data_IF_709903979833
#
_entry.id   IF_709903979833
#
_cell.length_a   1.000
_cell.length_b   1.000
_cell.length_c   1.000
_cell.angle_alpha   90.00
_cell.angle_beta   90.00
_cell.angle_gamma   90.00
#
_symmetry.space_group_name_H-M   'P 1'
#
loop_
_entity.id
_entity.type
_entity.pdbx_description
1 polymer ?
#
# COMPACT_ATOMS: atom_id res chain seq x y z
N UNK A 1 2.67 10.76 -38.20
CA UNK A 1 2.30 10.19 -39.17
C UNK A 1 3.47 8.78 -38.93
N UNK A 2 2.57 7.60 -38.41
CA UNK A 2 3.53 6.16 -38.08
C UNK A 2 3.96 5.48 -38.99
N UNK A 3 4.81 5.02 -39.34
CA UNK A 3 5.51 4.37 -40.36
C UNK A 3 5.76 2.98 -39.85
N UNK A 4 6.32 3.12 -38.68
CA UNK A 4 6.96 1.66 -37.84
C UNK A 4 5.96 1.87 -36.70
N UNK A 5 6.66 0.74 -35.86
CA UNK A 5 5.99 0.36 -34.48
C UNK A 5 6.50 1.05 -33.38
N UNK A 6 7.73 1.58 -33.79
CA UNK A 6 8.52 2.32 -33.26
C UNK A 6 9.02 3.66 -33.14
N UNK A 7 8.67 4.59 -32.31
CA UNK A 7 8.37 6.38 -32.72
C UNK A 7 9.71 6.60 -33.21
N UNK A 8 10.91 6.29 -32.11
CA UNK A 8 12.10 6.61 -32.37
C UNK A 8 12.70 6.16 -33.88
N UNK A 9 12.26 5.09 -34.55
CA UNK A 9 13.17 4.37 -35.73
C UNK A 9 11.97 5.39 -36.61
N UNK A 10 10.99 6.19 -36.41
CA UNK A 10 10.43 7.11 -37.28
C UNK A 10 11.10 8.84 -37.23
N UNK A 11 11.13 8.79 -36.27
CA UNK A 11 11.87 10.14 -36.10
C UNK A 11 13.30 9.74 -36.66
N UNK A 12 14.00 9.14 -37.09
CA UNK A 12 15.55 8.95 -37.10
C UNK A 12 15.33 8.85 -38.66
N UNK A 13 14.41 8.36 -39.25
CA UNK A 13 13.98 8.35 -40.91
C UNK A 13 13.33 9.64 -41.23
N UNK A 14 12.97 10.36 -40.75
CA UNK A 14 12.19 12.03 -40.71
C UNK A 14 13.40 12.18 -41.10
N UNK A 15 14.37 12.59 -39.92
CA UNK A 15 15.42 13.43 -39.50
C UNK A 15 17.14 13.16 -41.05
N UNK A 16 16.91 11.94 -41.66
CA UNK A 16 18.06 11.36 -42.29
C UNK A 16 17.36 11.74 -43.61
N UNK A 17 16.17 11.51 -43.88
CA UNK A 17 15.35 11.87 -45.28
C UNK A 17 15.25 13.75 -45.21
N UNK A 18 15.21 14.94 -44.23
CA UNK A 18 14.90 15.71 -44.19
C UNK A 18 16.43 16.01 -44.16
N UNK A 19 17.31 15.63 -43.42
CA UNK A 19 18.65 16.36 -44.03
C UNK A 19 19.80 15.66 -45.46
N UNK A 20 18.99 14.62 -45.97
CA UNK A 20 19.37 14.47 -47.27
C UNK A 20 18.43 15.55 -47.95
N UNK A 21 17.36 15.84 -48.14
CA UNK A 21 16.53 16.86 -48.59
C UNK A 21 17.34 17.65 -48.40
N UNK A 22 18.24 18.54 -47.60
CA UNK A 22 18.10 19.82 -47.66
C UNK A 22 19.66 19.60 -48.18
N UNK A 23 20.76 18.71 -47.84
CA UNK A 23 21.56 18.34 -48.44
C UNK A 23 21.69 18.47 -49.98
N UNK A 24 20.40 17.92 -50.70
CA UNK A 24 20.10 18.02 -52.30
C UNK A 24 20.08 19.47 -52.45
N UNK A 25 19.14 20.50 -52.35
CA UNK A 25 18.64 21.29 -52.62
C UNK A 25 19.70 22.62 -52.25
N UNK A 26 20.67 21.88 -51.70
CA UNK A 26 21.76 23.51 -50.85
C UNK A 26 22.72 24.14 -52.36
N UNK A 27 23.12 22.71 -53.23
CA UNK A 27 23.93 23.42 -54.26
C UNK A 27 23.19 24.65 -54.73
N UNK A 28 21.85 24.43 -54.91
CA UNK A 28 20.76 25.36 -55.65
C UNK A 28 21.31 26.73 -54.77
N UNK A 29 21.05 26.60 -53.59
CA UNK A 29 21.12 27.74 -52.50
C UNK A 29 22.36 28.37 -53.01
N UNK A 30 23.66 27.65 -52.84
CA UNK A 30 25.03 28.20 -53.42
C UNK A 30 25.31 29.10 -54.21
N UNK A 31 24.47 28.62 -55.56
CA UNK A 31 24.41 29.17 -56.98
C UNK A 31 23.79 30.78 -56.80
N UNK A 32 22.99 30.72 -55.92
CA UNK A 32 22.17 31.66 -55.80
C UNK A 32 22.70 32.62 -55.05
N UNK A 33 23.79 32.31 -54.37
CA UNK A 33 24.45 33.14 -53.47
C UNK A 33 25.91 33.69 -54.12
N UNK A 34 25.98 33.28 -55.55
CA UNK A 34 27.17 33.95 -56.54
C UNK A 34 28.32 32.68 -56.89
N UNK A 35 27.85 31.65 -56.80
CA UNK A 35 29.00 30.73 -56.44
C UNK A 35 29.24 30.01 -57.89
N UNK A 36 30.33 29.83 -58.96
CA UNK A 36 29.92 29.52 -60.36
C UNK A 36 29.36 27.93 -60.32
N UNK A 37 28.54 28.12 -61.30
CA UNK A 37 28.22 26.67 -61.60
C UNK A 37 28.86 25.40 -61.80
N UNK A 38 29.41 25.86 -62.14
CA UNK A 38 30.80 24.78 -62.54
C UNK A 38 31.68 24.61 -61.19
N UNK A 39 31.40 24.60 -60.14
CA UNK A 39 32.19 24.48 -59.19
C UNK A 39 30.95 24.08 -57.91
N UNK A 40 29.81 24.22 -57.96
CA UNK A 40 28.90 23.99 -57.81
C UNK A 40 27.97 22.28 -57.97
N UNK A 41 28.34 22.81 -59.05
CA UNK A 41 27.55 21.19 -60.30
C UNK A 41 28.60 19.82 -59.64
N UNK A 42 29.77 20.30 -59.41
CA UNK A 42 30.60 19.28 -59.50
C UNK A 42 30.44 18.20 -58.57
N UNK A 43 30.34 16.70 -59.56
CA UNK A 43 30.10 15.53 -58.77
C UNK A 43 30.41 15.48 -57.03
N UNK A 44 32.12 16.02 -56.77
CA UNK A 44 32.43 16.03 -55.73
C UNK A 44 31.64 16.69 -54.49
N UNK A 45 31.65 17.97 -55.10
CA UNK A 45 30.62 19.22 -54.22
C UNK A 45 29.11 18.75 -53.72
N UNK A 46 28.83 18.32 -54.81
CA UNK A 46 27.47 17.37 -54.62
C UNK A 46 27.35 16.24 -53.48
N UNK A 47 28.42 15.21 -53.57
CA UNK A 47 28.37 13.91 -52.69
C UNK A 47 28.47 14.79 -51.31
N UNK A 48 29.45 15.72 -51.14
CA UNK A 48 29.78 16.33 -49.70
C UNK A 48 28.28 16.98 -49.58
N UNK A 49 27.89 17.92 -50.22
CA UNK A 49 26.92 18.46 -49.65
C UNK A 49 25.77 17.53 -49.09
N UNK A 50 25.00 16.11 -49.80
CA UNK A 50 24.47 15.16 -49.39
C UNK A 50 25.15 14.69 -47.70
N UNK A 51 26.11 13.74 -47.97
CA UNK A 51 26.98 13.44 -46.65
C UNK A 51 26.59 14.58 -45.66
N UNK A 52 27.01 15.80 -45.44
CA UNK A 52 26.98 16.76 -44.83
C UNK A 52 25.48 16.51 -44.21
N UNK A 53 24.61 16.82 -45.21
CA UNK A 53 23.02 16.67 -44.89
C UNK A 53 23.13 15.26 -44.07
N UNK A 54 23.46 14.01 -44.78
CA UNK A 54 23.07 13.09 -43.28
C UNK A 54 23.56 12.70 -42.64
N UNK A 55 24.46 13.13 -42.27
CA UNK A 55 25.63 13.23 -41.19
C UNK A 55 25.08 14.45 -40.06
N UNK A 56 23.97 15.49 -40.71
CA UNK A 56 23.42 16.21 -39.48
C UNK A 56 22.19 16.02 -38.94
N UNK A 57 21.57 14.69 -40.20
CA UNK A 57 20.09 14.39 -40.13
C UNK A 57 20.67 12.95 -38.61
N UNK A 58 21.66 12.46 -38.81
CA UNK A 58 22.04 10.87 -37.61
C UNK A 58 22.53 11.81 -36.75
N UNK A 59 23.18 13.14 -36.54
CA UNK A 59 24.01 13.66 -35.09
C UNK A 59 22.67 14.41 -34.33
N UNK A 60 21.41 15.03 -34.96
CA UNK A 60 20.25 15.49 -34.41
C UNK A 60 19.42 14.28 -33.96
N UNK A 61 19.62 12.85 -34.44
CA UNK A 61 18.75 12.06 -33.82
C UNK A 61 19.15 11.30 -32.58
N UNK A 62 21.21 11.62 -32.50
CA UNK A 62 21.55 10.71 -31.11
C UNK A 62 21.40 12.07 -30.12
N UNK A 63 21.09 13.31 -30.89
CA UNK A 63 20.83 14.39 -29.52
C UNK A 63 19.43 14.40 -28.95
N UNK A 64 18.39 13.92 -30.10
CA UNK A 64 16.99 13.47 -29.66
C UNK A 64 16.52 12.14 -28.99
N UNK A 65 17.48 11.21 -29.09
CA UNK A 65 17.69 9.93 -28.22
C UNK A 65 17.89 10.37 -26.72
N UNK A 66 19.03 11.10 -26.88
CA UNK A 66 20.03 11.14 -25.73
C UNK A 66 19.16 11.94 -24.54
N UNK A 67 18.69 13.39 -24.72
CA UNK A 67 17.90 14.43 -23.93
C UNK A 67 16.23 13.87 -24.01
N UNK A 68 15.66 13.27 -25.02
CA UNK A 68 14.79 13.30 -24.94
C UNK A 68 14.17 11.75 -24.52
N UNK A 69 14.84 10.63 -24.59
CA UNK A 69 14.70 9.25 -24.70
C UNK A 69 14.96 8.52 -23.02
N UNK A 70 16.05 9.53 -22.47
CA UNK A 70 16.69 9.36 -21.07
C UNK A 70 15.38 9.49 -19.65
N UNK A 71 14.69 10.86 -20.86
CA UNK A 71 13.35 11.18 -19.88
C UNK A 71 12.13 10.33 -19.78
N UNK A 72 11.64 9.83 -20.85
CA UNK A 72 10.71 9.02 -21.24
C UNK A 72 11.08 7.46 -20.35
N UNK A 73 12.35 7.01 -20.51
CA UNK A 73 12.99 5.94 -19.66
C UNK A 73 12.87 6.36 -18.05
N UNK A 74 12.92 7.46 -17.86
CA UNK A 74 12.85 7.68 -16.31
C UNK A 74 11.24 7.19 -15.67
N UNK A 75 10.64 8.39 -16.66
CA UNK A 75 9.04 7.65 -16.65
C UNK A 75 8.68 5.81 -16.64
N UNK A 76 8.84 5.50 -17.65
CA UNK A 76 8.75 3.70 -17.56
C UNK A 76 9.15 3.11 -16.53
N UNK A 77 10.24 3.25 -16.04
CA UNK A 77 10.96 2.67 -14.97
C UNK A 77 10.42 3.33 -13.54
N UNK A 78 9.65 4.35 -13.71
CA UNK A 78 8.73 5.12 -12.29
C UNK A 78 7.59 3.86 -12.91
N UNK A 79 7.03 3.78 -14.59
CA UNK A 79 5.53 3.02 -14.05
C UNK A 79 5.40 2.01 -13.48
N UNK A 80 6.67 0.69 -13.55
CA UNK A 80 7.47 -0.23 -13.30
C UNK A 80 7.57 -0.91 -12.34
N UNK A 81 8.17 0.29 -11.59
CA UNK A 81 8.84 0.34 -10.28
C UNK A 81 7.10 0.29 -9.66
N UNK A 82 5.92 1.16 -9.63
CA UNK A 82 4.43 1.06 -8.80
C UNK A 82 3.67 -0.44 -9.12
N UNK A 83 3.93 -0.48 -10.65
CA UNK A 83 3.44 -1.77 -10.69
C UNK A 83 3.67 -2.87 -10.18
N UNK A 84 5.44 -3.06 -9.83
CA UNK A 84 5.42 -4.21 -9.10
C UNK A 84 5.27 -3.99 -7.53
N UNK A 85 5.18 -3.04 -7.08
CA UNK A 85 5.02 -3.45 -5.85
C UNK A 85 3.36 -3.18 -5.85
N UNK A 86 2.58 -2.46 -6.34
CA UNK A 86 0.89 -3.15 -6.30
C UNK A 86 0.69 -4.10 -6.58
N UNK A 87 1.31 -5.17 -7.69
CA UNK A 87 1.35 -6.53 -7.77
C UNK A 87 1.63 -7.56 -6.64
N UNK A 88 2.81 -7.03 -5.97
CA UNK A 88 3.24 -7.35 -4.51
C UNK A 88 2.45 -7.35 -2.85
N UNK A 89 1.62 -6.21 -2.91
CA UNK A 89 0.80 -6.04 -1.70
C UNK A 89 -0.42 -6.83 -2.36
N UNK A 90 -1.13 -7.09 -3.83
CA UNK A 90 -2.02 -7.78 -3.75
C UNK A 90 -2.00 -9.21 -3.87
N UNK A 91 -0.46 -9.33 -4.24
CA UNK A 91 -0.10 -11.08 -3.80
C UNK A 91 0.18 -11.57 -2.19
N UNK A 92 0.94 -11.05 -1.72
CA UNK A 92 1.82 -11.25 -0.60
C UNK A 92 0.61 -10.83 0.65
N UNK A 93 -0.23 -9.79 0.62
CA UNK A 93 -0.73 -9.10 1.49
C UNK A 93 -0.02 -8.29 2.73
N UNK A 94 1.36 -7.72 1.91
CA UNK A 94 2.20 -6.64 2.47
C UNK A 94 1.55 -5.54 2.44
N UNK A 95 1.54 -4.82 3.43
CA UNK A 95 0.71 -3.55 3.88
C UNK A 95 0.65 -2.50 3.71
N UNK A 96 2.34 -1.84 3.31
CA UNK A 96 3.29 -0.98 2.81
C UNK A 96 2.88 -0.89 0.85
N UNK A 97 2.33 -0.07 0.46
CA UNK A 97 2.50 0.69 -0.67
C UNK A 97 3.50 1.62 -0.32
N UNK A 98 4.75 1.54 -0.91
CA UNK A 98 5.68 2.64 -1.54
C UNK A 98 5.56 4.06 -1.03
N UNK A 99 6.29 4.40 0.10
CA UNK A 99 5.97 5.89 0.26
C UNK A 99 6.55 6.91 -0.47
N UNK A 100 5.80 7.92 -0.49
CA UNK A 100 5.38 8.98 -1.69
C UNK A 100 6.83 9.25 -2.09
N UNK A 101 7.72 9.38 -1.36
CA UNK A 101 9.51 10.00 -1.67
C UNK A 101 9.88 8.94 -2.39
N UNK A 102 9.80 7.52 -2.07
CA UNK A 102 10.26 6.07 -2.96
C UNK A 102 9.67 5.93 -3.93
N UNK A 103 8.68 6.72 -4.90
CA UNK A 103 8.16 6.34 -5.92
C UNK A 103 7.42 7.39 -6.77
N UNK A 104 8.13 8.61 -6.16
CA UNK A 104 8.41 10.16 -7.09
C UNK A 104 9.54 9.50 -7.72
N UNK A 105 8.67 10.51 -8.98
CA UNK A 105 9.81 10.87 -10.12
C UNK A 105 11.08 12.40 -9.77
N UNK A 106 11.76 12.48 -10.11
CA UNK A 106 12.27 14.03 -10.10
C UNK A 106 11.59 14.85 -11.32
N UNK A 107 11.35 15.75 -10.82
CA UNK A 107 11.02 16.82 -11.95
C UNK A 107 12.05 17.85 -11.74
N UNK A 108 12.67 18.11 -13.53
CA UNK A 108 13.69 18.79 -13.77
C UNK A 108 13.60 19.31 -15.27
N UNK A 109 11.85 19.47 -15.41
CA UNK A 109 11.71 20.13 -16.58
C UNK A 109 10.76 20.70 -16.84
N UNK A 110 10.90 22.51 -17.06
CA UNK A 110 9.65 22.92 -17.41
C UNK A 110 8.89 22.88 -18.59
N UNK A 111 9.06 22.16 -19.31
CA UNK A 111 8.06 21.96 -20.89
C UNK A 111 7.10 20.60 -20.56
N UNK A 112 6.76 20.20 -20.95
CA UNK A 112 5.64 18.70 -21.47
C UNK A 112 5.79 17.84 -20.45
N UNK A 113 7.70 17.38 -20.32
CA UNK A 113 7.90 16.11 -19.85
C UNK A 113 7.82 16.77 -18.40
N UNK A 114 7.88 17.78 -18.14
CA UNK A 114 7.89 17.67 -16.50
C UNK A 114 6.61 18.44 -15.74
N UNK A 115 5.60 18.37 -16.79
CA UNK A 115 4.20 18.40 -16.56
C UNK A 115 4.02 16.85 -16.71
N UNK A 116 4.45 16.33 -17.01
CA UNK A 116 4.17 14.38 -16.96
C UNK A 116 4.52 13.87 -15.75
N UNK A 117 5.83 14.51 -15.47
CA UNK A 117 6.28 13.70 -14.58
C UNK A 117 5.42 14.36 -13.27
N UNK A 118 4.74 15.39 -12.79
CA UNK A 118 3.80 16.31 -12.02
C UNK A 118 2.89 15.55 -12.19
N UNK A 119 1.81 15.08 -13.01
CA UNK A 119 0.82 13.94 -12.95
C UNK A 119 1.15 12.63 -12.67
N UNK A 120 2.26 12.38 -12.79
CA UNK A 120 2.36 10.91 -12.04
C UNK A 120 2.22 11.19 -10.80
N UNK A 121 3.73 12.01 -10.33
CA UNK A 121 4.00 12.40 -8.89
C UNK A 121 2.16 12.01 -8.03
N UNK A 122 1.76 13.28 -8.65
CA UNK A 122 0.23 13.35 -8.39
C UNK A 122 -0.90 12.11 -8.04
N UNK A 123 -0.61 11.35 -9.35
CA UNK A 123 -1.50 10.02 -9.28
C UNK A 123 -0.81 9.15 -8.50
N UNK A 124 0.60 9.01 -8.21
CA UNK A 124 0.93 7.92 -6.88
C UNK A 124 1.06 8.18 -5.70
N UNK A 125 0.70 9.52 -4.93
CA UNK A 125 0.27 10.20 -4.30
C UNK A 125 -0.87 9.65 -3.89
N UNK A 126 -2.41 10.33 -5.15
CA UNK A 126 -3.50 9.71 -4.95
C UNK A 126 -3.93 8.38 -4.33
N UNK A 127 -2.80 7.61 -5.48
CA UNK A 127 -2.99 6.15 -4.98
C UNK A 127 -2.29 4.94 -3.27
N UNK A 128 -1.50 6.01 -3.21
CA UNK A 128 -0.89 5.51 -1.88
C UNK A 128 -1.71 5.83 -0.58
N UNK A 129 -2.71 7.66 -0.80
CA UNK A 129 -3.56 7.81 0.05
C UNK A 129 -4.60 7.25 -0.03
N UNK A 130 -5.10 6.49 -0.94
CA UNK A 130 -6.56 5.73 -1.07
C UNK A 130 -6.61 4.28 -0.48
N UNK A 131 -4.74 3.48 -0.60
CA UNK A 131 -4.29 2.35 -0.13
C UNK A 131 -4.54 2.40 1.29
N UNK A 132 -3.81 3.51 1.81
CA UNK A 132 -3.54 3.95 3.58
C UNK A 132 -5.40 3.61 3.82
N UNK A 133 -5.97 4.57 3.35
CA UNK A 133 -7.83 4.40 3.96
C UNK A 133 -8.48 3.54 3.71
N UNK A 134 -8.21 2.47 2.93
CA UNK A 134 -8.82 0.90 2.55
C UNK A 134 -8.09 0.20 3.75
N UNK A 135 -6.51 -0.04 4.15
CA UNK A 135 -6.15 -0.58 5.19
C UNK A 135 -6.70 -0.19 6.65
N UNK A 136 -7.11 1.25 6.52
CA UNK A 136 -7.48 1.57 8.28
C UNK A 136 -9.24 1.15 8.30
N UNK A 137 -9.79 0.72 7.38
CA UNK A 137 -11.21 0.33 6.90
C UNK A 137 -11.19 -0.90 7.27
N UNK A 138 -9.90 -1.86 6.70
CA UNK A 138 -9.59 -3.43 6.92
C UNK A 138 -9.21 -3.65 8.19
N UNK A 139 -8.18 -2.89 9.44
CA UNK A 139 -7.92 -3.11 10.57
C UNK A 139 -9.19 -2.25 11.81
N UNK A 140 -9.80 -1.17 11.09
CA UNK A 140 -11.00 -1.33 11.57
C UNK A 140 -11.74 -2.06 12.22
N UNK A 141 -12.44 -2.90 10.90
CA UNK A 141 -13.27 -4.06 10.82
C UNK A 141 -12.65 -5.45 11.57
N UNK A 142 -11.06 -5.26 11.54
CA UNK A 142 -10.51 -6.74 12.58
C UNK A 142 -10.90 -6.03 13.91
N UNK A 143 -10.21 -5.07 14.45
CA UNK A 143 -10.42 -4.64 15.80
C UNK A 143 -12.19 -4.65 16.18
N UNK A 144 -13.47 -4.37 15.32
CA UNK A 144 -14.86 -4.48 15.63
C UNK A 144 -15.05 -6.01 15.76
N UNK A 145 -14.45 -6.81 14.57
CA UNK A 145 -14.54 -8.51 14.52
C UNK A 145 -13.67 -8.98 16.22
N UNK A 146 -13.05 -8.60 16.82
CA UNK A 146 -11.95 -8.55 17.43
C UNK A 146 -13.05 -8.31 19.09
N UNK A 147 -13.22 -7.77 18.84
CA UNK A 147 -14.57 -7.23 20.17
C UNK A 147 -15.73 -7.99 20.37
N UNK A 148 -16.24 -8.81 19.22
CA UNK A 148 -17.68 -9.71 19.15
C UNK A 148 -17.04 -11.04 19.80
N UNK A 149 -15.65 -11.73 19.72
CA UNK A 149 -15.28 -12.90 20.27
C UNK A 149 -15.13 -13.07 22.21
N UNK A 150 -14.83 -11.78 22.88
CA UNK A 150 -15.04 -12.05 23.90
C UNK A 150 -16.29 -13.24 25.36
N UNK A 151 -17.22 -12.99 24.63
CA UNK A 151 -17.92 -13.91 25.46
C UNK A 151 -17.70 -15.13 24.96
N UNK A 152 -17.35 -15.48 23.53
CA UNK A 152 -17.43 -16.68 22.94
C UNK A 152 -15.98 -17.52 23.60
N UNK A 153 -15.00 -16.62 23.42
CA UNK A 153 -14.02 -16.76 23.93
C UNK A 153 -13.86 -17.02 25.81
N UNK A 154 -14.43 -16.55 26.16
CA UNK A 154 -14.93 -16.56 28.20
C UNK A 154 -15.59 -17.93 28.27
N UNK A 155 -16.09 -18.24 27.25
CA UNK A 155 -17.44 -19.07 27.45
C UNK A 155 -16.57 -20.61 27.57
N UNK A 156 -16.07 -20.46 26.42
CA UNK A 156 -15.04 -21.70 25.93
C UNK A 156 -13.44 -21.74 27.02
N UNK A 157 -13.04 -20.89 27.33
CA UNK A 157 -12.07 -21.01 28.62
C UNK A 157 -12.48 -21.62 29.80
N UNK A 158 -13.68 -20.84 30.08
CA UNK A 158 -14.42 -21.31 31.39
C UNK A 158 -14.99 -22.80 31.29
N UNK A 159 -15.28 -22.95 30.28
CA UNK A 159 -15.58 -24.68 30.19
C UNK A 159 -14.06 -25.38 30.67
N UNK A 160 -13.12 -25.46 29.55
CA UNK A 160 -12.36 -26.35 30.06
C UNK A 160 -11.47 -25.92 31.51
N UNK A 161 -11.69 -24.62 31.96
CA UNK A 161 -11.34 -24.38 33.54
C UNK A 161 -11.77 -25.55 34.46
N UNK A 162 -13.68 -25.42 33.96
CA UNK A 162 -14.13 -26.06 34.82
C UNK A 162 -14.08 -27.49 34.54
N UNK A 163 -13.75 -28.16 33.61
CA UNK A 163 -13.71 -29.56 33.97
C UNK A 163 -12.14 -29.91 34.35
N UNK A 164 -11.24 -29.30 34.29
CA UNK A 164 -9.58 -29.17 34.84
C UNK A 164 -10.07 -28.95 36.44
N UNK A 165 -10.28 -28.33 36.60
CA UNK A 165 -10.68 -27.68 38.33
C UNK A 165 -11.36 -28.59 38.90
N UNK A 166 -12.75 -29.57 38.52
CA UNK A 166 -13.57 -30.11 38.82
C UNK A 166 -14.21 -29.18 39.86
N UNK A 167 -14.67 -28.00 39.24
CA UNK A 167 -15.78 -27.09 39.91
C UNK A 167 -17.23 -27.24 39.32
N UNK A 168 -17.75 -26.73 40.05
CA UNK A 168 -19.43 -27.57 40.13
C UNK A 168 -19.86 -25.56 39.07
N UNK A 169 -19.03 -25.14 38.99
CA UNK A 169 -19.42 -23.34 38.32
C UNK A 169 -18.49 -22.60 38.33
N UNK A 170 -18.92 -21.16 37.58
CA UNK A 170 -18.16 -19.84 37.87
C UNK A 170 -18.62 -18.70 36.88
N UNK A 171 -18.22 -17.92 37.05
CA UNK A 171 -17.98 -16.63 35.78
C UNK A 171 -16.95 -16.27 35.78
N UNK A 172 -16.49 -15.49 34.73
CA UNK A 172 -15.41 -14.34 33.38
C UNK A 172 -15.73 -13.34 34.02
N UNK A 173 -15.20 -12.68 34.36
CA UNK A 173 -15.92 -10.57 34.91
C UNK A 173 -14.40 -9.84 34.11
N UNK A 174 -14.80 -8.76 33.58
CA UNK A 174 -14.20 -8.17 32.75
C UNK A 174 -14.53 -6.44 33.47
N UNK A 175 -13.37 -5.90 33.70
CA UNK A 175 -13.89 -4.10 33.60
C UNK A 175 -13.65 -3.12 32.68
N UNK A 176 -15.04 -2.76 32.80
CA UNK A 176 -15.83 -1.98 31.35
C UNK A 176 -15.95 -0.46 32.88
N UNK A 177 -14.85 0.58 32.66
CA UNK A 177 -14.95 1.73 32.55
C UNK A 177 -15.30 1.87 34.76
N UNK A 178 -14.76 0.80 35.18
CA UNK A 178 -15.12 0.71 36.83
C UNK A 178 -16.01 0.33 37.00
N UNK A 179 -16.26 -0.36 36.05
CA UNK A 179 -17.81 -1.96 36.59
C UNK A 179 -16.96 -2.73 36.03
N UNK A 180 -17.85 -4.23 36.72
CA UNK A 180 -17.48 -5.15 36.19
C UNK A 180 -18.68 -6.04 35.50
N UNK A 181 -18.31 -6.03 34.76
CA UNK A 181 -19.16 -7.12 33.42
C UNK A 181 -19.23 -8.28 33.58
N UNK A 182 -20.01 -9.11 33.06
CA UNK A 182 -19.89 -10.47 32.87
C UNK A 182 -19.70 -10.84 31.81
N UNK A 183 -18.45 -11.58 31.13
CA UNK A 183 -17.71 -11.94 29.54
C UNK A 183 -18.52 -13.82 29.76
N UNK A 184 -18.54 -14.60 31.00
CA UNK A 184 -19.12 -15.69 30.49
C UNK A 184 -19.76 -15.98 32.06
N UNK A 185 -20.39 -16.90 32.12
CA UNK A 185 -21.47 -17.26 33.22
C UNK A 185 -21.64 -18.88 33.29
N UNK A 186 -21.67 -20.06 33.57
CA UNK A 186 -21.46 -21.41 33.49
C UNK A 186 -22.12 -21.69 35.27
N UNK A 187 -23.70 -21.83 35.09
CA UNK A 187 -23.84 -22.44 36.49
C UNK A 187 -23.89 -21.52 37.87
N UNK A 188 -23.99 -20.38 37.57
CA UNK A 188 -24.27 -19.50 38.55
C UNK A 188 -25.57 -18.73 38.80
N UNK A 189 -26.11 -18.68 39.26
CA UNK A 189 -28.08 -18.33 39.16
C UNK A 189 -27.74 -16.77 39.14
N UNK A 190 -27.40 -16.18 40.12
CA UNK A 190 -27.00 -14.82 40.24
C UNK A 190 -25.50 -14.11 40.14
N UNK A 191 -25.21 -14.22 38.87
CA UNK A 191 -23.52 -13.55 38.19
C UNK A 191 -23.55 -12.17 38.82
N UNK A 192 -24.27 -11.24 39.10
CA UNK A 192 -24.10 -9.78 39.22
C UNK A 192 -23.89 -9.75 40.91
N UNK A 193 -24.41 -10.44 41.50
CA UNK A 193 -24.59 -10.53 43.45
C UNK A 193 -22.60 -10.98 43.62
N UNK A 194 -22.28 -11.47 42.67
CA UNK A 194 -20.91 -12.62 43.06
C UNK A 194 -19.82 -10.93 42.31
N UNK A 195 -20.56 -10.06 41.26
CA UNK A 195 -19.32 -9.31 41.24
C UNK A 195 -19.56 -8.13 41.94
N UNK A 196 -21.06 -7.71 42.82
CA UNK A 196 -20.92 -6.42 43.65
C UNK A 196 -20.32 -7.05 44.75
N UNK A 197 -19.97 -7.80 45.54
CA UNK A 197 -19.58 -9.28 46.47
C UNK A 197 -17.97 -7.80 46.63
N UNK A 198 -17.67 -7.27 47.83
CA UNK A 198 -16.62 -6.77 48.89
C UNK A 198 -15.68 -7.95 48.50
N UNK A 199 -15.77 -8.69 48.54
CA UNK A 199 -14.68 -9.99 48.83
C UNK A 199 -14.21 -9.66 47.55
N UNK A 200 -15.18 -9.57 46.44
CA UNK A 200 -14.49 -9.91 45.10
C UNK A 200 -13.90 -8.49 44.37
N UNK A 201 -14.54 -7.28 44.57
CA UNK A 201 -13.32 -6.13 44.69
C UNK A 201 -12.23 -5.77 45.47
N UNK A 202 -12.09 -6.53 46.40
CA UNK A 202 -10.77 -6.18 47.42
C UNK A 202 -9.91 -7.01 46.77
N UNK A 203 -10.04 -8.34 46.41
CA UNK A 203 -9.39 -9.20 45.35
C UNK A 203 -8.87 -9.19 44.23
N UNK A 204 -9.62 -8.72 43.86
CA UNK A 204 -9.04 -7.53 41.93
C UNK A 204 -8.35 -6.14 42.74
N UNK A 205 -8.72 -5.18 43.67
CA UNK A 205 -7.78 -4.15 44.29
C UNK A 205 -6.49 -4.66 44.20
N UNK A 206 -6.40 -5.73 45.03
CA UNK A 206 -5.11 -6.36 46.10
C UNK A 206 -4.59 -7.08 45.03
N UNK A 207 -4.45 -7.31 43.70
CA UNK A 207 -4.41 -8.64 42.89
C UNK A 207 -3.88 -9.91 43.86
N UNK A 208 -4.84 -10.58 44.49
CA UNK A 208 -4.77 -11.21 45.12
C UNK A 208 -5.59 -12.34 44.93
N UNK A 209 -5.01 -13.83 44.55
CA UNK A 209 -6.10 -14.96 44.70
C UNK A 209 -6.88 -15.55 46.41
N UNK A 210 -8.14 -15.02 45.96
CA UNK A 210 -8.71 -15.44 47.21
C UNK A 210 -9.86 -16.31 47.79
N UNK A 211 -9.88 -17.10 48.78
CA UNK A 211 -10.83 -18.11 48.81
C UNK A 211 -11.56 -17.54 49.66
N UNK A 212 -12.63 -17.71 49.30
CA UNK A 212 -14.10 -17.77 50.12
C UNK A 212 -15.04 -18.90 51.13
N UNK A 213 -14.80 -19.27 52.43
CA UNK A 213 -15.65 -20.17 52.64
C UNK A 213 -16.95 -19.71 52.95
N UNK A 214 -17.78 -20.87 52.83
CA UNK A 214 -19.90 -20.22 52.93
C UNK A 214 -20.17 -19.30 52.50
N UNK A 215 -19.73 -18.86 51.27
CA UNK A 215 -20.13 -17.21 50.91
C UNK A 215 -22.04 -17.56 50.89
N UNK A 216 -22.51 -16.79 51.82
CA UNK A 216 -23.63 -16.17 51.83
C UNK A 216 -24.09 -15.29 50.53
N UNK A 217 -25.33 -16.25 49.92
CA UNK A 217 -25.68 -15.43 49.01
C UNK A 217 -25.59 -15.84 47.46
N UNK A 218 -24.72 -16.56 47.31
CA UNK A 218 -24.47 -16.80 46.16
C UNK A 218 -24.83 -18.44 46.00
N UNK A 219 -25.52 -18.71 44.68
CA UNK A 219 -26.91 -20.07 44.32
C UNK A 219 -26.09 -20.38 42.96
N UNK A 220 -25.31 -21.74 43.05
CA UNK A 220 -25.31 -22.80 41.77
C UNK A 220 -26.79 -22.90 41.33
N UNK A 221 -26.69 -23.42 40.35
CA UNK A 221 -27.64 -24.20 39.56
C UNK A 221 -27.25 -25.67 39.65
N UNK A 222 -28.76 -26.68 39.83
CA UNK A 222 -28.34 -27.58 40.12
C UNK A 222 -29.42 -28.55 39.17
N UNK A 223 -29.03 -29.88 38.81
CA UNK A 223 -29.89 -30.55 37.73
C UNK A 223 -31.26 -31.03 38.70
N UNK A 224 -31.91 -30.85 40.15
CA UNK A 224 -32.55 -31.12 40.72
C UNK A 224 -32.99 -29.87 41.86
N UNK A 225 -32.24 -29.39 42.08
CA UNK A 225 -32.32 -28.58 43.77
C UNK A 225 -31.19 -27.79 43.18
N UNK A 226 -31.37 -25.87 43.61
CA UNK A 226 -30.24 -25.38 43.39
C UNK A 226 -29.37 -25.14 44.84
N UNK A 227 -28.30 -25.00 45.06
CA UNK A 227 -27.51 -25.26 46.31
C UNK A 227 -26.22 -24.18 46.57
N UNK A 228 -25.87 -24.23 47.66
CA UNK A 228 -24.70 -22.56 47.79
C UNK A 228 -23.55 -23.68 48.29
N UNK A 229 -22.77 -22.84 47.44
CA UNK A 229 -21.49 -23.88 46.84
C UNK A 229 -20.77 -23.61 48.37
N UNK A 230 -19.93 -24.78 48.92
CA UNK A 230 -19.11 -24.49 50.17
C UNK A 230 -17.70 -23.58 50.08
N UNK A 231 -17.12 -23.18 48.89
CA UNK A 231 -16.42 -22.81 49.12
C UNK A 231 -15.91 -21.84 47.45
N UNK A 232 -15.45 -20.49 47.03
CA UNK A 232 -15.70 -20.09 45.69
C UNK A 232 -14.24 -19.30 46.14
N UNK A 233 -13.52 -19.60 44.61
CA UNK A 233 -11.85 -19.34 44.60
C UNK A 233 -12.07 -18.25 43.37
N UNK A 234 -11.63 -16.67 43.91
CA UNK A 234 -11.71 -15.95 43.49
C UNK A 234 -10.39 -15.23 42.42
N UNK A 235 -10.22 -15.51 41.14
CA UNK A 235 -8.58 -15.39 40.62
C UNK A 235 -8.96 -13.92 40.41
N UNK A 236 -7.69 -13.00 40.06
CA UNK A 236 -7.51 -11.62 39.42
C UNK A 236 -6.77 -11.25 38.02
#
# INVERSE_FOLDING_TARGET
>A
MRITKKVFTDLAIFMIVFGLVIGFVFPWFVILLGVPREIAIKPGFYVSCLSAGALAGIINYFLALYVVGSRIQILADGMATVETKLRELTLAGKTELCNYEDCSIIIDSEDIIGESAQVYNRLVKTLADSLQTQQAVSTFSDMLASTLDLETLALNSLGMFLENSGSNGGAVFYDEIGELKIAANLGLKDPEVVAASDHVQIALQRRQTKKITLPKGVRMEGILADFHPSEILVLP
#
